data_IF_552830179350
#
_entry.id   IF_552830179350
#
_cell.length_a   1.000
_cell.length_b   1.000
_cell.length_c   1.000
_cell.angle_alpha   90.00
_cell.angle_beta   90.00
_cell.angle_gamma   90.00
#
_symmetry.space_group_name_H-M   'P 1'
#
loop_
_entity.id
_entity.type
_entity.pdbx_description
1 polymer ?
#
# COMPACT_ATOMS: atom_id res chain seq x y z
N UNK A 1 -24.90 29.61 -10.39
CA UNK A 1 -24.03 28.76 -10.37
C UNK A 1 -22.91 28.93 -10.75
N UNK A 2 -21.49 29.46 -9.99
CA UNK A 2 -20.75 30.26 -10.94
C UNK A 2 -19.71 29.52 -11.17
N UNK A 3 -18.74 29.99 -12.40
CA UNK A 3 -17.57 30.10 -12.59
C UNK A 3 -16.17 29.05 -11.73
N UNK A 4 -17.04 30.04 -10.73
CA UNK A 4 -15.89 29.39 -9.59
C UNK A 4 -16.05 28.26 -9.06
N UNK A 5 -17.05 27.26 -9.00
CA UNK A 5 -17.19 25.85 -9.07
C UNK A 5 -16.39 24.86 -10.01
N UNK A 6 -16.88 25.48 -11.33
CA UNK A 6 -16.48 24.84 -12.54
C UNK A 6 -14.69 25.28 -12.50
N UNK A 7 -13.79 26.21 -12.05
CA UNK A 7 -12.38 26.65 -11.87
C UNK A 7 -12.11 25.65 -11.15
N UNK A 8 -12.48 26.00 -9.75
CA UNK A 8 -12.01 25.35 -8.89
C UNK A 8 -12.02 24.58 -8.28
N UNK A 9 -13.17 23.45 -8.50
CA UNK A 9 -13.29 21.92 -8.25
C UNK A 9 -13.56 21.05 -9.26
N UNK A 10 -14.48 21.47 -10.21
CA UNK A 10 -14.79 20.63 -10.95
C UNK A 10 -13.27 20.36 -11.92
N UNK A 11 -13.06 21.48 -12.34
CA UNK A 11 -11.65 21.10 -13.44
C UNK A 11 -10.29 20.82 -12.73
N UNK A 12 -10.00 20.84 -11.41
CA UNK A 12 -8.79 20.61 -10.75
C UNK A 12 -9.20 18.46 -10.48
N UNK A 13 -10.61 18.72 -10.38
CA UNK A 13 -10.70 17.06 -9.81
C UNK A 13 -10.84 16.01 -11.03
N UNK A 14 -11.28 16.92 -12.55
CA UNK A 14 -11.07 16.15 -13.90
C UNK A 14 -9.71 15.94 -13.89
N UNK A 15 -8.47 16.75 -13.94
CA UNK A 15 -7.51 16.86 -14.27
C UNK A 15 -6.72 16.01 -13.09
N UNK A 16 -7.18 15.66 -11.77
CA UNK A 16 -6.76 14.56 -10.96
C UNK A 16 -6.90 13.49 -11.70
N UNK A 17 -8.57 13.01 -11.85
CA UNK A 17 -9.10 12.25 -12.23
C UNK A 17 -7.89 11.53 -13.43
N UNK A 18 -7.79 12.47 -14.10
CA UNK A 18 -6.86 11.95 -15.99
C UNK A 18 -5.50 11.63 -15.39
N UNK A 19 -4.91 12.73 -14.68
CA UNK A 19 -3.52 12.00 -14.13
C UNK A 19 -3.32 10.63 -12.73
N UNK A 20 -4.71 10.44 -12.55
CA UNK A 20 -4.72 9.37 -11.79
C UNK A 20 -4.45 8.09 -13.25
N UNK A 21 -5.86 8.30 -14.00
CA UNK A 21 -5.51 7.47 -14.86
C UNK A 21 -4.48 7.17 -15.90
N UNK A 22 -3.85 8.14 -16.35
CA UNK A 22 -2.10 7.87 -16.67
C UNK A 22 -1.24 7.30 -16.22
N UNK A 23 -1.34 7.20 -14.40
CA UNK A 23 -0.33 6.85 -13.62
C UNK A 23 -0.44 5.39 -12.92
N UNK A 24 -1.42 4.57 -13.50
CA UNK A 24 -1.79 3.57 -13.09
C UNK A 24 -1.11 2.55 -14.33
N UNK A 25 -0.45 1.18 -13.49
CA UNK A 25 -0.10 -0.15 -14.44
C UNK A 25 -1.44 -1.09 -14.37
N UNK A 26 -1.75 -1.51 -15.35
CA UNK A 26 -2.86 -2.79 -15.12
C UNK A 26 -1.25 -3.86 -14.94
N UNK A 27 -2.03 -4.92 -13.91
CA UNK A 27 -1.53 -6.01 -13.33
C UNK A 27 -2.48 -7.29 -13.61
N UNK A 28 -2.05 -8.24 -14.34
CA UNK A 28 -2.75 -9.18 -14.58
C UNK A 28 -1.98 -10.28 -13.79
N UNK A 29 -2.71 -11.39 -12.97
CA UNK A 29 -2.22 -12.36 -12.00
C UNK A 29 -3.71 -13.40 -11.59
N UNK A 30 -3.36 -14.69 -12.22
CA UNK A 30 -3.98 -15.40 -12.11
C UNK A 30 -5.59 -15.87 -12.35
N UNK A 31 -5.75 -14.98 -13.43
CA UNK A 31 -7.66 -14.77 -13.80
C UNK A 31 -7.51 -13.82 -13.03
N UNK A 32 -6.73 -12.65 -12.51
CA UNK A 32 -7.29 -11.26 -11.98
C UNK A 32 -6.75 -10.58 -12.57
N UNK A 33 -7.53 -9.42 -12.73
CA UNK A 33 -7.12 -7.79 -13.27
C UNK A 33 -7.17 -6.67 -12.10
N UNK A 34 -6.19 -5.66 -12.24
CA UNK A 34 -6.35 -4.93 -11.04
C UNK A 34 -5.67 -3.69 -11.34
N UNK A 35 -5.65 -2.35 -11.25
CA UNK A 35 -4.95 -1.23 -11.08
C UNK A 35 -3.90 -1.18 -9.94
N UNK A 36 -2.25 -0.55 -10.16
CA UNK A 36 -1.79 -0.48 -9.34
C UNK A 36 -1.18 1.14 -9.62
N UNK A 37 -1.34 2.19 -8.32
CA UNK A 37 -0.59 3.48 -9.18
C UNK A 37 0.63 3.01 -9.40
N UNK A 38 1.40 3.68 -10.25
CA UNK A 38 2.69 3.14 -11.03
C UNK A 38 3.37 4.80 -11.32
N UNK A 39 3.53 5.68 -10.76
CA UNK A 39 3.37 7.06 -11.01
C UNK A 39 5.00 7.00 -11.17
N UNK A 40 6.13 6.19 -10.45
CA UNK A 40 7.39 6.25 -10.01
C UNK A 40 8.08 5.14 -10.78
N UNK A 41 9.22 4.73 -10.63
CA UNK A 41 10.38 3.50 -11.38
C UNK A 41 10.05 2.65 -10.17
N UNK A 42 9.51 2.56 -8.71
CA UNK A 42 9.16 1.62 -7.62
C UNK A 42 7.95 0.87 -8.15
N UNK A 43 7.15 1.86 -7.85
CA UNK A 43 5.83 1.54 -8.26
C UNK A 43 5.09 0.48 -9.59
N UNK A 44 6.10 1.05 -10.29
CA UNK A 44 6.26 0.36 -11.76
C UNK A 44 7.04 -1.28 -10.96
N UNK A 45 7.85 -1.11 -10.43
CA UNK A 45 8.48 -2.57 -10.68
C UNK A 45 7.86 -2.92 -9.78
N UNK A 46 6.97 -3.04 -8.34
CA UNK A 46 6.50 -3.68 -8.10
C UNK A 46 5.04 -4.13 -9.01
N UNK A 47 4.34 -3.38 -9.53
CA UNK A 47 3.31 -3.64 -10.72
C UNK A 47 4.09 -5.08 -11.59
N UNK A 48 5.02 -4.57 -12.51
CA UNK A 48 5.82 -5.83 -12.86
C UNK A 48 6.44 -7.15 -12.55
N UNK A 49 6.84 -7.38 -11.41
CA UNK A 49 7.58 -8.26 -11.07
C UNK A 49 6.45 -8.73 -9.81
N UNK A 50 5.16 -8.19 -9.93
CA UNK A 50 4.22 -9.04 -9.13
C UNK A 50 3.76 -10.85 -8.64
N UNK A 51 4.25 -11.10 -10.33
CA UNK A 51 3.85 -12.43 -10.03
C UNK A 51 5.23 -13.15 -10.31
N UNK A 52 6.52 -12.64 -10.24
CA UNK A 52 7.38 -13.01 -9.77
C UNK A 52 8.59 -12.79 -8.56
N UNK A 53 8.08 -12.00 -7.73
CA UNK A 53 8.79 -11.29 -6.48
C UNK A 53 8.65 -12.77 -5.58
N UNK A 54 7.42 -13.11 -5.11
CA UNK A 54 7.41 -13.77 -3.71
C UNK A 54 6.23 -14.77 -4.28
N UNK A 55 6.06 -15.54 -5.51
CA UNK A 55 5.02 -17.15 -6.24
C UNK A 55 4.23 -17.23 -4.86
N UNK A 56 5.42 -17.92 -4.05
CA UNK A 56 5.05 -18.73 -3.26
C UNK A 56 3.68 -18.07 -2.25
N UNK A 57 4.12 -16.46 -2.22
CA UNK A 57 3.45 -15.93 -1.52
C UNK A 57 1.90 -16.06 -1.70
N UNK A 58 1.75 -15.70 -3.27
CA UNK A 58 0.35 -16.14 -3.92
C UNK A 58 -0.27 -17.32 -3.77
N UNK A 59 0.39 -18.15 -3.77
CA UNK A 59 0.06 -20.11 -4.11
C UNK A 59 -0.42 -20.04 -2.49
N UNK A 60 0.10 -19.24 -1.05
CA UNK A 60 -0.60 -19.59 -0.03
C UNK A 60 -1.91 -18.42 -0.12
N UNK A 61 -1.81 -17.65 -0.34
CA UNK A 61 -3.46 -16.94 -0.30
C UNK A 61 -4.28 -17.49 -1.45
N UNK A 62 -4.15 -18.18 -2.38
CA UNK A 62 -4.61 -18.75 -3.23
C UNK A 62 -5.62 -20.41 -2.49
N UNK A 63 -4.58 -21.01 -1.69
CA UNK A 63 -5.05 -22.52 -1.38
C UNK A 63 -5.50 -21.79 0.43
N UNK A 64 -4.93 -20.95 1.27
CA UNK A 64 -5.07 -20.83 2.48
C UNK A 64 -6.71 -19.82 2.91
N UNK A 65 -6.34 -18.63 2.02
CA UNK A 65 -7.20 -17.87 2.49
C UNK A 65 -8.46 -18.26 1.65
N UNK A 66 -10.03 -17.92 2.64
CA UNK A 66 -10.95 -18.59 2.18
C UNK A 66 -11.97 -16.93 2.33
N UNK A 67 -13.25 -17.18 2.01
CA UNK A 67 -13.90 -16.65 2.36
C UNK A 67 -14.90 -16.48 3.49
N UNK A 68 -15.03 -14.36 4.22
CA UNK A 68 -14.92 -14.51 5.42
C UNK A 68 -13.79 -14.86 6.43
N UNK A 69 -13.00 -14.66 5.32
CA UNK A 69 -11.67 -14.59 6.59
C UNK A 69 -11.61 -13.53 7.05
N UNK A 70 -10.34 -13.27 7.90
CA UNK A 70 -9.38 -11.99 8.43
C UNK A 70 -7.85 -12.27 7.87
N UNK A 71 -7.53 -11.23 6.85
CA UNK A 71 -6.33 -11.72 6.19
C UNK A 71 -5.50 -9.93 7.07
N UNK A 72 -4.55 -10.43 7.71
CA UNK A 72 -3.38 -8.74 8.29
C UNK A 72 -2.29 -8.89 7.61
N UNK A 73 -2.35 -7.87 6.62
CA UNK A 73 -1.10 -7.53 5.66
C UNK A 73 -0.54 -6.72 6.45
N UNK A 74 0.64 -6.86 7.26
CA UNK A 74 1.74 -5.88 7.95
C UNK A 74 2.75 -5.95 7.08
N UNK A 75 2.77 -4.37 6.65
CA UNK A 75 3.88 -3.81 5.83
C UNK A 75 3.17 -3.66 4.54
N UNK A 76 1.76 -3.04 4.48
CA UNK A 76 1.24 -3.59 3.10
C UNK A 76 1.70 -2.57 2.18
N UNK A 77 2.44 -1.72 2.16
CA UNK A 77 3.49 -1.08 1.25
C UNK A 77 2.25 -0.17 0.47
N UNK A 78 2.58 -0.38 -1.03
CA UNK A 78 1.61 0.13 -1.89
C UNK A 78 0.48 -0.79 -2.10
N UNK A 79 -0.04 -1.69 -1.37
CA UNK A 79 -1.47 -2.85 -0.73
C UNK A 79 -1.41 -3.34 -2.16
N UNK A 80 -0.55 -4.16 -3.10
CA UNK A 80 -0.64 -4.90 -3.76
C UNK A 80 -0.89 -6.41 -3.30
N UNK A 81 -0.31 -7.10 -2.29
CA UNK A 81 -0.87 -8.16 -2.08
C UNK A 81 -2.57 -7.98 -1.06
N UNK A 82 -2.62 -6.86 -0.48
CA UNK A 82 -3.94 -6.54 0.39
C UNK A 82 -5.01 -6.69 -1.51
N UNK A 83 -5.08 -5.47 -1.95
CA UNK A 83 -5.87 -5.85 -3.23
C UNK A 83 -5.73 -7.09 -3.74
N UNK A 84 -5.32 -7.46 -4.22
CA UNK A 84 -5.02 -9.51 -4.72
C UNK A 84 -5.99 -10.42 -3.83
N UNK A 85 -5.73 -10.38 -2.49
CA UNK A 85 -6.54 -11.06 -1.01
C UNK A 85 -7.94 -10.12 -1.42
N UNK A 86 -8.27 -9.20 -1.71
CA UNK A 86 -9.20 -8.82 -1.39
C UNK A 86 -10.58 -9.49 -3.06
N UNK A 87 -9.36 -9.35 -4.25
CA UNK A 87 -10.30 -9.71 -5.25
C UNK A 87 -10.50 -11.40 -5.57
N UNK A 88 -9.43 -11.80 -4.63
CA UNK A 88 -9.46 -13.41 -4.54
C UNK A 88 -10.69 -13.77 -3.83
N UNK A 89 -11.19 -13.16 -2.74
CA UNK A 89 -12.24 -13.31 -1.43
C UNK A 89 -12.56 -12.32 -1.55
N UNK A 90 -13.94 -11.85 -2.29
CA UNK A 90 -14.53 -10.48 -2.05
C UNK A 90 -14.83 -10.52 -0.54
N UNK A 91 -15.25 -11.81 -0.04
CA UNK A 91 -16.29 -11.55 1.48
C UNK A 91 -15.09 -11.78 2.73
N UNK A 92 -13.75 -11.79 2.18
CA UNK A 92 -12.52 -11.78 2.97
C UNK A 92 -12.35 -10.29 3.73
N UNK A 93 -11.97 -9.61 4.83
CA UNK A 93 -12.01 -8.91 5.24
C UNK A 93 -10.39 -8.83 5.67
N UNK A 94 -9.82 -7.86 5.22
CA UNK A 94 -8.31 -7.14 5.11
C UNK A 94 -8.08 -6.06 5.73
N UNK A 95 -7.47 -6.17 6.77
CA UNK A 95 -6.59 -5.38 7.33
C UNK A 95 -5.09 -5.19 7.16
N UNK A 96 -5.16 -3.65 6.47
CA UNK A 96 -3.82 -3.31 5.55
C UNK A 96 -3.03 -2.41 6.21
N UNK A 97 -1.61 -2.63 7.66
CA UNK A 97 -1.27 -2.06 8.31
C UNK A 97 0.22 -1.68 7.81
N UNK A 98 0.32 -0.26 6.88
CA UNK A 98 1.23 0.79 6.68
C UNK A 98 1.59 1.98 7.17
N UNK A 99 3.12 1.81 7.96
CA UNK A 99 3.12 3.22 8.91
C UNK A 99 3.96 4.24 8.16
N UNK A 100 4.40 3.96 6.92
CA UNK A 100 5.22 5.23 6.00
C UNK A 100 4.37 5.80 4.95
N UNK A 101 4.51 7.70 5.34
CA UNK A 101 3.04 8.40 4.61
C UNK A 101 3.06 8.13 3.51
N UNK A 102 3.82 7.84 2.66
CA UNK A 102 4.18 7.69 1.05
C UNK A 102 3.46 6.39 0.55
N UNK A 103 3.78 5.72 1.35
CA UNK A 103 3.12 4.18 0.77
C UNK A 103 1.61 4.13 1.32
N UNK A 104 1.36 4.55 2.30
CA UNK A 104 -0.18 4.68 2.82
C UNK A 104 -0.87 5.23 2.20
N UNK A 105 -0.74 6.54 1.24
CA UNK A 105 -1.01 7.34 -0.11
C UNK A 105 -1.61 6.16 -1.08
N UNK A 106 0.01 5.83 -1.42
CA UNK A 106 -0.71 4.90 -2.68
C UNK A 106 -1.36 3.58 -2.73
N UNK A 107 -1.45 2.56 -1.25
CA UNK A 107 -2.35 1.82 -0.74
C UNK A 107 -3.73 2.53 -0.66
N UNK A 108 -4.37 3.86 0.01
CA UNK A 108 -5.80 4.43 -0.28
C UNK A 108 -6.05 4.50 -1.69
N UNK A 109 -5.14 5.38 -2.48
CA UNK A 109 -5.37 5.07 -4.04
C UNK A 109 -5.98 3.90 -4.49
N UNK A 110 -4.95 2.85 -4.21
CA UNK A 110 -5.12 1.92 -4.99
C UNK A 110 -6.52 0.93 -4.49
N UNK A 111 -7.01 0.94 -3.11
CA UNK A 111 -8.10 0.28 -3.15
C UNK A 111 -9.21 0.83 -3.52
N UNK A 112 -9.28 2.60 -3.65
CA UNK A 112 -9.89 2.97 -4.60
C UNK A 112 -10.06 2.96 -5.79
N UNK A 113 -8.98 2.64 -6.54
CA UNK A 113 -9.13 2.39 -8.17
C UNK A 113 -9.49 1.30 -8.32
N UNK A 114 -9.82 0.08 -7.22
CA UNK A 114 -10.07 -1.57 -7.53
C UNK A 114 -11.70 -1.82 -7.04
N UNK A 115 -11.85 -0.72 -6.17
CA UNK A 115 -13.45 -0.24 -5.69
C UNK A 115 -13.39 -1.41 -4.37
N UNK A 116 -12.29 -1.37 -3.66
CA UNK A 116 -12.47 -2.40 -2.52
C UNK A 116 -12.44 -1.83 -1.58
N UNK A 117 -13.40 -0.58 -0.98
CA UNK A 117 -13.44 0.05 0.23
C UNK A 117 -14.08 -0.68 1.45
N UNK A 118 -14.99 -1.31 1.19
CA UNK A 118 -15.93 -2.58 1.63
C UNK A 118 -15.23 -3.40 2.35
N UNK A 119 -13.84 -4.11 1.82
CA UNK A 119 -12.93 -5.16 2.11
C UNK A 119 -11.72 -4.90 2.28
N UNK A 120 -10.96 -3.68 2.49
CA UNK A 120 -9.83 -3.50 2.63
C UNK A 120 -9.90 -2.19 3.75
N UNK A 121 -9.07 -2.27 4.94
CA UNK A 121 -9.19 -1.12 5.65
C UNK A 121 -7.40 -1.06 6.11
N UNK A 122 -7.41 0.62 5.65
CA UNK A 122 -5.91 0.89 5.98
C UNK A 122 -5.94 1.28 7.14
N UNK A 123 -4.54 1.17 7.78
CA UNK A 123 -4.45 1.11 8.88
C UNK A 123 -2.93 2.00 9.19
N UNK A 124 -2.71 3.48 9.66
CA UNK A 124 -1.56 4.52 9.28
C UNK A 124 -0.76 4.30 11.07
N UNK A 125 -0.41 2.97 11.05
CA UNK A 125 0.39 2.05 12.36
C UNK A 125 0.65 0.81 11.67
N UNK A 126 2.43 0.95 12.52
CA UNK A 126 3.51 -0.21 12.30
C UNK A 126 2.88 -1.12 13.44
N UNK A 127 3.17 -2.28 13.22
CA UNK A 127 2.80 -3.97 14.12
C UNK A 127 4.41 -3.66 14.51
N UNK A 128 4.47 -4.02 15.67
CA UNK A 128 5.47 -4.26 16.58
C UNK A 128 5.55 -5.08 18.26
N UNK A 129 6.14 -5.26 18.29
CA UNK A 129 6.29 -6.32 19.57
C UNK A 129 5.99 -5.67 21.08
N UNK A 130 6.01 -3.92 21.05
CA UNK A 130 5.21 -3.19 22.38
C UNK A 130 4.09 -1.80 21.09
N UNK A 131 2.71 -1.47 21.88
CA UNK A 131 1.96 -0.91 21.43
C UNK A 131 2.67 0.57 22.04
N UNK A 132 2.54 1.62 21.45
CA UNK A 132 3.03 3.16 21.93
C UNK A 132 3.84 3.87 20.74
N UNK A 133 4.57 4.68 20.93
CA UNK A 133 4.87 5.63 19.94
C UNK A 133 6.80 4.97 19.71
N UNK A 134 7.22 5.12 18.39
CA UNK A 134 8.17 4.58 18.05
C UNK A 134 8.98 5.41 16.86
N UNK A 135 9.97 5.32 16.10
CA UNK A 135 10.28 5.56 14.82
C UNK A 135 10.46 4.52 13.77
N UNK A 136 10.20 5.27 12.55
CA UNK A 136 10.54 4.13 11.60
C UNK A 136 11.59 5.10 10.88
N UNK A 137 12.64 4.72 10.51
CA UNK A 137 14.06 4.62 9.46
C UNK A 137 13.70 4.38 8.28
N UNK A 138 14.15 5.26 7.38
CA UNK A 138 13.56 5.34 6.14
C UNK A 138 15.07 5.38 5.23
N UNK A 139 15.08 4.90 4.11
CA UNK A 139 16.52 4.87 3.37
C UNK A 139 16.03 5.17 2.48
N UNK A 140 14.53 5.55 1.58
CA UNK A 140 14.57 5.83 0.40
C UNK A 140 12.95 6.64 0.36
N UNK A 141 12.92 7.96 0.21
CA UNK A 141 11.99 8.44 -0.08
C UNK A 141 10.94 8.31 -1.40
N UNK A 142 10.94 7.12 -2.18
CA UNK A 142 10.69 7.30 -3.27
C UNK A 142 9.22 6.30 -2.97
N UNK A 143 7.76 7.13 -3.05
CA UNK A 143 6.79 6.03 -3.16
C UNK A 143 6.97 4.53 -3.06
N UNK A 144 6.43 3.77 -2.55
CA UNK A 144 6.54 2.26 -2.74
C UNK A 144 7.83 1.86 -2.64
N UNK A 145 8.92 2.79 -1.50
CA UNK A 145 10.52 2.10 -1.38
C UNK A 145 9.75 0.95 0.01
N UNK A 146 10.80 0.26 0.23
CA UNK A 146 10.85 -0.87 1.08
C UNK A 146 11.92 -0.55 2.16
N UNK A 147 12.03 -2.06 2.73
CA UNK A 147 13.12 -1.69 3.96
C UNK A 147 13.18 -0.48 4.93
N UNK A 148 12.20 -0.23 4.99
CA UNK A 148 12.27 0.64 6.72
C UNK A 148 12.13 -0.18 7.64
N UNK A 149 12.64 0.06 8.89
CA UNK A 149 12.87 -0.80 9.89
C UNK A 149 12.11 0.72 11.06
N UNK A 150 11.26 -0.46 11.72
CA UNK A 150 10.66 0.47 13.02
C UNK A 150 11.73 0.31 14.29
N UNK A 151 12.11 1.37 14.93
CA UNK A 151 13.16 1.23 16.21
C UNK A 151 12.73 2.06 16.87
N UNK A 152 12.80 1.98 18.43
CA UNK A 152 13.15 3.04 18.95
C UNK A 152 14.62 4.09 19.34
N UNK A 153 15.45 3.24 19.02
CA UNK A 153 16.75 3.89 19.23
C UNK A 153 17.02 4.19 17.63
N UNK A 154 17.80 5.61 17.69
CA UNK A 154 18.21 5.80 16.38
C UNK A 154 19.12 4.64 15.73
N UNK A 155 19.02 4.47 14.49
CA UNK A 155 19.78 3.43 13.83
C UNK A 155 20.19 3.83 12.35
N UNK A 156 21.53 4.17 12.20
CA UNK A 156 22.19 4.19 11.03
C UNK A 156 22.08 3.79 9.88
N UNK A 157 21.29 2.51 9.80
CA UNK A 157 21.15 1.33 8.99
C UNK A 157 19.87 0.67 9.03
N UNK A 158 19.28 0.31 8.05
CA UNK A 158 18.09 -0.76 7.84
C UNK A 158 18.41 -1.25 6.47
N UNK A 159 18.37 -2.92 6.65
CA UNK A 159 18.68 -4.14 6.26
C UNK A 159 19.82 -3.36 5.10
N UNK A 160 21.24 -3.16 5.91
CA UNK A 160 22.24 -2.99 5.53
C UNK A 160 22.34 -0.82 4.16
N UNK A 161 21.26 -0.67 4.32
CA UNK A 161 21.46 0.82 3.73
C UNK A 161 21.12 1.79 4.22
N UNK A 162 22.21 3.09 4.16
CA UNK A 162 22.07 4.17 4.93
C UNK A 162 20.30 4.92 5.36
N UNK A 163 20.45 5.07 6.65
CA UNK A 163 18.72 5.32 6.83
C UNK A 163 19.18 7.20 6.46
N UNK A 164 18.58 7.67 6.09
CA UNK A 164 18.38 8.89 5.59
C UNK A 164 17.33 10.02 5.77
N UNK A 165 15.96 9.26 6.53
CA UNK A 165 15.24 9.79 7.61
C UNK A 165 14.60 9.24 8.57
N UNK A 166 14.60 9.74 9.66
CA UNK A 166 13.56 9.31 10.72
C UNK A 166 12.18 9.87 11.24
N UNK A 167 11.09 9.37 11.10
CA UNK A 167 9.93 9.81 11.62
C UNK A 167 9.03 9.32 12.20
N UNK A 168 8.22 10.04 13.70
CA UNK A 168 7.36 9.62 14.62
C UNK A 168 6.38 8.48 14.27
N UNK A 169 6.23 7.13 14.83
CA UNK A 169 4.84 6.74 14.25
C UNK A 169 4.52 5.59 15.35
N UNK A 170 2.91 5.89 15.40
CA UNK A 170 2.11 4.37 16.14
C UNK A 170 2.65 3.06 16.07
N UNK A 171 2.92 2.35 17.13
CA UNK A 171 3.27 0.78 17.00
C UNK A 171 1.99 -0.05 18.11
N UNK A 172 1.11 -0.62 17.46
CA UNK A 172 0.34 -1.50 17.92
C UNK A 172 1.14 -3.32 17.92
N UNK A 173 0.69 -3.98 19.04
CA UNK A 173 0.80 -5.58 19.22
C UNK A 173 -0.40 -5.99 17.89
N UNK A 174 -0.30 -7.19 17.61
CA UNK A 174 -1.26 -7.84 16.89
C UNK A 174 -1.50 -9.29 17.55
#
# INVERSE_FOLDING_TARGET
MGIGKLLYKDIPKLISAIRQFSNSSRVDSRGLSFQILSDNWVTKFRARTFNEKEPEMLDWLDENLQEGDIFFDVGANVGIYSIYAALRKPTATIYAFEPEYSNLHQLKMNIINNDLLKNVIPFAIAISDQTGVSYLHIHDFTPGAALSTEQRDSINKTYGKDVVWKEGIVTSTL
#
